data_IF_742966584954
#
_entry.id   IF_742966584954
#
_cell.length_a   1.000
_cell.length_b   1.000
_cell.length_c   1.000
_cell.angle_alpha   90.00
_cell.angle_beta   90.00
_cell.angle_gamma   90.00
#
_symmetry.space_group_name_H-M   'P 1'
#
loop_
_entity.id
_entity.type
_entity.pdbx_description
1 polymer ?
#
# COMPACT_ATOMS: atom_id res chain seq x y z
N UNK A 1 -26.50 -20.54 0.56
CA UNK A 1 -26.98 -19.87 -0.34
C UNK A 1 -25.91 -19.51 -0.82
N UNK A 2 -25.01 -18.63 -0.44
CA UNK A 2 -23.82 -17.87 -1.34
C UNK A 2 -22.79 -19.39 -1.57
N UNK A 3 -22.65 -20.56 -1.04
CA UNK A 3 -21.61 -21.24 -2.07
C UNK A 3 -22.47 -22.38 -3.11
N UNK A 4 -23.78 -22.24 -3.01
CA UNK A 4 -24.78 -22.75 -4.06
C UNK A 4 -24.55 -21.48 -5.52
N UNK A 5 -24.03 -20.20 -5.17
CA UNK A 5 -24.52 -19.13 -5.90
C UNK A 5 -23.16 -19.30 -6.85
N UNK A 6 -21.77 -19.59 -5.81
CA UNK A 6 -20.69 -19.70 -6.46
C UNK A 6 -20.78 -20.77 -7.31
N UNK A 7 -21.25 -22.08 -7.13
CA UNK A 7 -20.92 -23.10 -7.66
C UNK A 7 -21.68 -23.08 -9.16
N UNK A 8 -23.18 -22.52 -9.02
CA UNK A 8 -23.94 -22.26 -10.25
C UNK A 8 -23.28 -21.18 -11.27
N UNK A 9 -21.89 -20.42 -10.82
CA UNK A 9 -21.52 -19.33 -11.65
C UNK A 9 -20.09 -19.72 -12.17
N UNK A 10 -19.53 -21.01 -11.13
CA UNK A 10 -18.55 -21.63 -12.26
C UNK A 10 -19.15 -22.25 -13.36
N UNK A 11 -20.27 -23.14 -12.77
CA UNK A 11 -20.73 -24.02 -14.00
C UNK A 11 -21.03 -23.50 -15.06
N UNK A 12 -21.87 -22.20 -14.83
CA UNK A 12 -22.62 -21.14 -15.91
C UNK A 12 -21.19 -20.78 -16.86
N UNK A 13 -20.27 -20.60 -16.54
CA UNK A 13 -19.02 -19.81 -17.14
C UNK A 13 -18.43 -20.92 -17.75
N UNK A 14 -18.24 -22.16 -17.02
CA UNK A 14 -17.50 -23.50 -17.66
C UNK A 14 -18.48 -23.73 -18.97
N UNK A 15 -19.99 -23.63 -19.14
CA UNK A 15 -20.75 -24.49 -19.96
C UNK A 15 -20.62 -23.16 -21.27
N UNK A 16 -20.35 -22.15 -20.83
CA UNK A 16 -19.95 -20.84 -21.89
C UNK A 16 -18.92 -20.45 -22.01
N UNK A 17 -17.80 -21.15 -22.64
CA UNK A 17 -16.87 -20.16 -22.90
C UNK A 17 -16.32 -19.57 -24.11
N UNK A 18 -17.33 -18.76 -24.12
CA UNK A 18 -17.14 -17.87 -25.01
C UNK A 18 -17.75 -16.20 -24.32
N UNK A 19 -18.15 -16.37 -23.94
CA UNK A 19 -18.68 -15.66 -22.78
C UNK A 19 -17.24 -15.13 -22.01
N UNK A 20 -16.87 -13.56 -22.33
CA UNK A 20 -16.47 -12.88 -21.73
C UNK A 20 -16.52 -12.29 -20.36
N UNK A 21 -15.29 -12.77 -19.91
CA UNK A 21 -15.19 -12.22 -18.07
C UNK A 21 -15.46 -11.38 -17.17
N UNK A 22 -15.44 -10.16 -18.50
CA UNK A 22 -15.50 -8.66 -17.88
C UNK A 22 -16.53 -8.37 -17.89
N UNK A 23 -17.72 -9.02 -19.15
CA UNK A 23 -18.95 -9.37 -19.32
C UNK A 23 -20.09 -9.44 -18.42
N UNK A 24 -18.91 -10.90 -17.58
CA UNK A 24 -19.67 -11.53 -16.68
C UNK A 24 -19.17 -10.79 -15.56
N UNK A 25 -18.04 -10.29 -15.00
CA UNK A 25 -17.89 -9.51 -14.10
C UNK A 25 -18.64 -8.15 -13.88
N UNK A 26 -19.31 -7.51 -15.25
CA UNK A 26 -19.79 -6.12 -15.02
C UNK A 26 -21.21 -6.44 -14.86
N UNK A 27 -21.64 -7.49 -15.20
CA UNK A 27 -23.32 -8.10 -14.78
C UNK A 27 -23.23 -8.52 -13.32
N UNK A 28 -22.09 -9.13 -12.99
CA UNK A 28 -22.46 -9.77 -11.60
C UNK A 28 -22.31 -8.14 -10.03
N UNK A 29 -21.80 -7.51 -10.94
CA UNK A 29 -21.68 -6.00 -10.11
C UNK A 29 -22.46 -4.96 -10.45
N UNK A 30 -23.11 -4.75 -11.44
CA UNK A 30 -24.04 -3.59 -11.29
C UNK A 30 -25.34 -4.35 -11.58
N UNK A 31 -25.94 -5.52 -12.10
CA UNK A 31 -27.07 -5.99 -12.36
C UNK A 31 -27.72 -6.72 -11.73
N UNK A 32 -27.29 -6.97 -10.10
CA UNK A 32 -27.43 -8.18 -9.68
C UNK A 32 -27.66 -7.26 -8.14
N UNK A 33 -28.39 -8.11 -7.03
CA UNK A 33 -28.38 -7.29 -5.67
C UNK A 33 -27.60 -7.33 -4.91
N UNK A 34 -26.80 -6.66 -4.40
CA UNK A 34 -25.85 -6.58 -3.52
C UNK A 34 -26.23 -7.32 -1.91
N UNK A 35 -26.59 -8.19 -2.50
CA UNK A 35 -26.55 -9.13 -0.66
C UNK A 35 -25.50 -9.44 0.26
N UNK A 36 -25.92 -9.86 1.68
CA UNK A 36 -24.68 -9.58 2.71
C UNK A 36 -23.59 -10.35 2.73
N UNK A 37 -23.98 -12.22 2.12
CA UNK A 37 -23.26 -13.05 2.14
C UNK A 37 -22.56 -12.83 0.59
N UNK A 38 -21.39 -12.11 0.80
CA UNK A 38 -20.94 -11.70 -0.54
C UNK A 38 -19.53 -12.53 -0.58
N UNK A 39 -19.02 -12.88 -1.90
CA UNK A 39 -17.66 -13.54 -2.34
C UNK A 39 -16.81 -12.95 -3.36
N UNK A 40 -15.81 -12.67 -3.27
CA UNK A 40 -15.21 -12.56 -5.03
C UNK A 40 -14.68 -13.33 -5.11
N UNK A 41 -14.35 -13.43 -6.81
CA UNK A 41 -13.47 -14.51 -7.39
C UNK A 41 -12.41 -13.76 -8.29
N UNK A 42 -11.33 -14.84 -8.75
CA UNK A 42 -10.86 -14.44 -9.81
C UNK A 42 -10.47 -15.26 -10.61
N UNK A 43 -11.00 -15.81 -11.68
CA UNK A 43 -10.68 -17.05 -12.45
C UNK A 43 -11.15 -18.15 -12.00
N UNK A 44 -10.55 -19.05 -11.24
CA UNK A 44 -11.17 -20.46 -10.33
C UNK A 44 -11.27 -20.27 -8.86
N UNK A 45 -10.10 -19.15 -8.52
CA UNK A 45 -9.82 -18.33 -7.30
C UNK A 45 -10.50 -17.87 -6.38
N UNK A 46 -11.40 -18.33 -4.83
CA UNK A 46 -12.36 -17.39 -4.18
C UNK A 46 -11.28 -16.40 -3.70
N UNK A 47 -10.99 -15.00 -3.48
CA UNK A 47 -9.69 -14.51 -2.96
C UNK A 47 -10.70 -13.68 -2.18
N UNK A 48 -12.21 -13.39 -1.65
CA UNK A 48 -12.50 -13.12 -0.07
C UNK A 48 -13.78 -14.13 -0.38
N UNK A 49 -14.46 -14.28 1.06
CA UNK A 49 -15.64 -14.45 1.34
C UNK A 49 -16.07 -13.42 3.08
N UNK A 50 -17.32 -13.44 2.71
CA UNK A 50 -17.88 -12.95 4.01
C UNK A 50 -19.18 -11.89 4.05
N UNK A 51 -19.38 -11.37 5.49
CA UNK A 51 -20.56 -10.92 5.62
C UNK A 51 -20.25 -9.26 5.22
N UNK A 52 -20.97 -8.70 4.77
CA UNK A 52 -20.87 -7.18 4.26
C UNK A 52 -21.30 -6.61 5.74
N UNK A 53 -20.61 -5.78 6.26
CA UNK A 53 -21.17 -4.99 7.49
C UNK A 53 -20.38 -3.46 7.23
N UNK A 54 -21.90 -2.52 8.11
CA UNK A 54 -21.19 -1.04 7.87
C UNK A 54 -20.24 -1.24 9.11
N UNK A 55 -19.15 -0.09 8.96
CA UNK A 55 -18.43 0.00 10.41
C UNK A 55 -17.26 1.64 9.16
N UNK A 56 -16.26 1.87 9.80
CA UNK A 56 -15.24 2.82 9.49
C UNK A 56 -14.33 2.16 8.96
N UNK A 57 -13.93 3.05 7.97
CA UNK A 57 -12.80 2.20 7.29
C UNK A 57 -11.50 2.73 7.68
N UNK A 58 -10.38 2.30 7.76
CA UNK A 58 -9.18 2.21 7.67
C UNK A 58 -8.18 2.09 6.87
N UNK A 59 -7.62 3.55 6.58
CA UNK A 59 -6.53 2.86 5.90
C UNK A 59 -4.95 3.09 6.73
N UNK A 60 -4.23 2.02 6.31
CA UNK A 60 -2.69 2.08 7.54
C UNK A 60 -1.28 1.89 6.77
N UNK A 61 -0.56 3.01 6.98
CA UNK A 61 0.38 3.51 5.97
C UNK A 61 1.69 2.59 6.93
N UNK A 62 2.69 1.69 6.23
CA UNK A 62 3.21 1.11 7.08
C UNK A 62 4.46 1.86 7.15
N UNK A 63 6.00 1.60 8.02
CA UNK A 63 6.86 2.08 8.21
C UNK A 63 8.14 1.33 7.15
N UNK A 64 9.53 1.82 7.28
CA UNK A 64 10.21 0.78 6.84
C UNK A 64 10.69 -0.82 7.13
N UNK A 65 10.64 -1.77 6.41
CA UNK A 65 10.73 -2.95 6.47
C UNK A 65 9.80 -4.12 5.31
N UNK A 66 8.95 -2.97 4.94
CA UNK A 66 7.96 -3.86 4.03
C UNK A 66 8.73 -3.27 2.65
N UNK A 67 9.71 -2.88 2.17
CA UNK A 67 10.84 -2.16 0.89
C UNK A 67 10.66 -3.86 0.37
N UNK A 68 10.68 -4.18 -0.95
CA UNK A 68 11.10 -4.92 -2.31
C UNK A 68 11.30 -4.76 -3.04
N UNK A 69 12.52 -5.39 -3.88
CA UNK A 69 12.96 -5.10 -5.47
C UNK A 69 11.40 -5.56 -5.66
N UNK A 70 11.26 -4.70 -7.02
CA UNK A 70 10.19 -4.54 -8.29
C UNK A 70 9.22 -4.30 -7.31
N UNK A 71 8.38 -3.04 -6.12
CA UNK A 71 7.25 -3.49 -5.29
C UNK A 71 6.77 -2.08 -6.16
N UNK A 72 5.48 -1.78 -6.66
CA UNK A 72 4.56 -1.21 -7.60
C UNK A 72 5.28 -1.09 -8.91
N UNK A 73 5.78 -1.69 -9.60
CA UNK A 73 5.97 -1.69 -11.07
C UNK A 73 5.03 -2.41 -11.97
N UNK A 74 4.34 -3.49 -11.24
CA UNK A 74 3.53 -4.16 -12.27
C UNK A 74 2.57 -3.42 -12.15
N UNK A 75 2.12 -2.95 -10.93
CA UNK A 75 0.72 -1.80 -10.86
C UNK A 75 0.73 -0.60 -11.87
N UNK A 76 1.86 -0.28 -12.36
CA UNK A 76 2.63 0.87 -12.67
C UNK A 76 2.39 0.66 -13.97
N UNK A 77 2.33 -0.24 -14.44
CA UNK A 77 2.54 -0.61 -15.83
C UNK A 77 0.65 -0.96 -16.48
N UNK A 78 0.48 -1.37 -15.82
CA UNK A 78 -1.55 -1.79 -15.65
C UNK A 78 -2.56 -0.74 -14.99
N UNK A 79 -2.04 0.54 -14.42
CA UNK A 79 -2.92 1.24 -13.96
C UNK A 79 -2.42 2.92 -13.81
N UNK A 80 -3.24 3.72 -15.01
CA UNK A 80 -2.19 4.83 -15.38
C UNK A 80 -2.43 6.22 -14.06
N UNK A 81 -3.48 5.83 -13.24
CA UNK A 81 -3.88 6.31 -12.12
C UNK A 81 -2.32 6.52 -10.74
N UNK A 82 -1.76 5.24 -11.02
CA UNK A 82 -1.11 4.98 -9.93
C UNK A 82 0.43 5.19 -10.65
N UNK A 83 0.72 4.80 -11.96
CA UNK A 83 1.60 5.56 -12.47
C UNK A 83 1.66 7.09 -12.72
N UNK A 84 0.73 7.74 -12.62
CA UNK A 84 0.96 9.06 -12.74
C UNK A 84 0.59 9.79 -11.28
N UNK A 85 0.68 9.37 -10.11
CA UNK A 85 0.80 9.48 -8.58
C UNK A 85 2.47 9.20 -8.36
N UNK A 86 2.82 8.11 -9.25
CA UNK A 86 3.90 7.54 -8.66
C UNK A 86 5.16 7.86 -9.08
N UNK A 87 4.47 8.79 -10.85
CA UNK A 87 5.71 9.80 -11.25
C UNK A 87 6.09 11.19 -10.29
N UNK A 88 4.67 11.64 -10.02
CA UNK A 88 4.21 12.95 -9.31
C UNK A 88 5.30 12.65 -8.16
N UNK A 89 5.78 11.76 -6.90
CA UNK A 89 6.39 11.38 -6.17
C UNK A 89 7.80 11.63 -6.72
N UNK A 90 7.95 10.84 -7.32
CA UNK A 90 9.39 10.49 -7.67
C UNK A 90 10.01 12.03 -8.50
N UNK A 91 9.28 12.36 -9.26
CA UNK A 91 9.74 13.83 -9.98
C UNK A 91 9.99 14.64 -8.80
N UNK A 92 9.33 14.84 -8.13
CA UNK A 92 9.94 15.84 -6.34
C UNK A 92 10.99 15.04 -5.45
N UNK A 93 11.09 13.75 -5.55
CA UNK A 93 12.35 13.22 -4.95
C UNK A 93 13.66 13.11 -5.70
N UNK A 94 13.76 12.83 -6.85
CA UNK A 94 14.75 12.30 -7.62
C UNK A 94 15.35 13.53 -7.43
N UNK A 95 15.12 15.23 -7.78
CA UNK A 95 15.97 16.27 -7.22
C UNK A 95 16.61 16.24 -6.30
N UNK A 96 16.36 15.24 -5.00
CA UNK A 96 17.07 15.15 -3.98
C UNK A 96 17.54 14.10 -3.81
N UNK A 97 18.03 13.16 -4.87
CA UNK A 97 18.35 12.10 -4.71
C UNK A 97 19.49 11.68 -5.60
N UNK A 98 20.68 10.90 -5.12
CA UNK A 98 21.70 10.36 -6.35
C UNK A 98 21.24 10.47 -7.45
N UNK A 99 20.30 9.13 -7.60
CA UNK A 99 19.82 8.28 -8.60
C UNK A 99 18.56 8.05 -8.21
N UNK A 100 17.68 7.98 -9.73
CA UNK A 100 16.31 8.29 -10.11
C UNK A 100 15.90 6.73 -9.14
N UNK A 101 14.64 7.23 -8.16
CA UNK A 101 13.85 6.46 -7.45
C UNK A 101 13.56 4.91 -7.70
N UNK A 102 13.48 4.87 -9.40
CA UNK A 102 12.69 3.76 -10.24
C UNK A 102 13.92 3.18 -10.53
N UNK A 103 14.94 3.59 -10.57
CA UNK A 103 15.72 2.48 -10.84
C UNK A 103 16.25 1.43 -9.77
N UNK A 104 16.41 2.00 -8.55
CA UNK A 104 16.98 1.71 -7.26
C UNK A 104 15.50 0.72 -7.29
N UNK A 105 14.43 1.01 -7.36
CA UNK A 105 13.33 0.09 -7.22
C UNK A 105 12.89 -0.88 -8.30
N UNK A 106 13.68 -0.91 -9.28
CA UNK A 106 13.90 -2.19 -10.08
C UNK A 106 14.65 -2.87 -10.01
N UNK A 107 16.24 -2.40 -9.76
CA UNK A 107 17.47 -3.28 -9.27
C UNK A 107 17.05 -3.79 -7.73
N UNK A 108 16.76 -2.98 -6.46
CA UNK A 108 16.86 -3.22 -5.63
C UNK A 108 18.13 -2.90 -4.98
N UNK A 109 18.93 -2.46 -5.84
CA UNK A 109 20.73 -2.05 -5.16
C UNK A 109 20.28 -1.30 -4.37
N UNK A 110 20.85 -1.05 -3.56
CA UNK A 110 21.00 0.09 -2.57
C UNK A 110 19.89 0.38 -1.76
N UNK A 111 18.15 -0.78 -2.35
CA UNK A 111 17.24 -0.46 -1.43
C UNK A 111 16.75 -0.70 0.15
N UNK A 112 17.64 -1.24 0.64
CA UNK A 112 18.04 -1.07 2.38
C UNK A 112 18.53 -0.13 2.83
N UNK A 113 19.14 0.61 2.20
CA UNK A 113 19.52 1.67 3.03
C UNK A 113 18.11 3.22 3.32
N UNK A 114 18.15 2.94 4.13
CA UNK A 114 16.72 3.85 4.79
C UNK A 114 16.23 5.10 4.44
N UNK A 115 17.34 5.46 3.40
CA UNK A 115 17.04 6.53 2.38
C UNK A 115 16.40 6.59 1.56
N UNK A 116 16.79 5.19 0.67
CA UNK A 116 15.79 4.46 -0.75
C UNK A 116 14.36 4.02 -0.18
N UNK A 117 14.79 3.26 0.78
CA UNK A 117 13.45 2.39 1.58
C UNK A 117 12.62 3.69 1.80
N UNK A 118 12.76 4.62 2.62
CA UNK A 118 11.82 5.60 2.94
C UNK A 118 10.84 6.39 1.35
N UNK A 119 11.98 6.66 0.92
CA UNK A 119 11.90 7.66 -0.18
C UNK A 119 10.46 6.27 -1.53
N UNK A 120 11.11 5.13 -1.72
CA UNK A 120 10.11 3.90 -1.96
C UNK A 120 8.90 3.59 -1.85
N UNK A 121 9.14 3.79 -0.46
CA UNK A 121 7.73 3.36 0.66
C UNK A 121 6.52 4.22 0.46
N UNK A 122 6.95 5.39 0.62
CA UNK A 122 6.53 6.88 0.54
C UNK A 122 6.04 6.42 -0.67
N UNK A 123 6.91 6.68 -2.37
CA UNK A 123 6.14 6.55 -3.47
C UNK A 123 5.19 5.65 -3.91
N UNK A 124 5.44 4.28 -3.38
CA UNK A 124 4.22 3.17 -3.29
C UNK A 124 3.06 3.51 -2.31
N UNK A 125 2.75 3.71 -1.52
CA UNK A 125 1.73 4.17 -0.72
C UNK A 125 0.86 5.16 -1.22
N UNK A 126 1.38 6.53 -1.78
CA UNK A 126 0.80 7.03 -2.18
C UNK A 126 0.26 7.11 -3.51
N UNK A 127 0.67 6.58 -4.47
CA UNK A 127 -0.17 5.74 -5.49
C UNK A 127 -1.14 4.95 -5.62
N UNK A 128 -0.88 3.79 -4.29
CA UNK A 128 -1.66 3.18 -3.72
C UNK A 128 -2.85 3.86 -3.07
N UNK A 129 -3.24 4.47 -2.74
CA UNK A 129 -3.64 5.79 -1.99
C UNK A 129 -4.70 5.86 -3.46
N UNK A 130 -3.85 6.81 -4.00
CA UNK A 130 -4.73 7.24 -5.31
C UNK A 130 -5.03 6.41 -6.11
N UNK A 131 -4.72 4.80 -6.66
CA UNK A 131 -5.59 4.06 -7.63
C UNK A 131 -6.59 3.22 -6.57
N UNK A 132 -6.55 2.84 -4.80
CA UNK A 132 -7.70 2.82 -4.39
C UNK A 132 -9.11 3.65 -4.47
N UNK A 133 -8.81 5.06 -4.21
CA UNK A 133 -9.46 6.27 -4.36
C UNK A 133 -10.16 6.31 -5.01
N UNK A 134 -9.63 5.69 -6.47
CA UNK A 134 -10.42 6.40 -7.93
C UNK A 134 -11.35 5.33 -8.40
N UNK A 135 -11.29 4.60 -7.20
CA UNK A 135 -12.05 3.18 -7.52
C UNK A 135 -13.58 3.40 -6.22
N UNK A 136 -13.17 4.60 -6.19
CA UNK A 136 -14.67 5.30 -4.92
C UNK A 136 -14.13 4.76 -3.51
N UNK A 137 -13.24 4.09 -2.98
CA UNK A 137 -13.07 3.66 -1.66
C UNK A 137 -12.00 4.96 -0.89
N UNK A 138 -13.13 5.52 0.19
CA UNK A 138 -12.61 6.02 0.76
C UNK A 138 -12.39 5.88 2.44
N UNK A 139 -11.16 6.59 3.18
CA UNK A 139 -11.14 5.57 4.21
C UNK A 139 -11.99 7.02 5.34
N UNK A 140 -12.48 6.59 6.58
CA UNK A 140 -13.07 7.71 7.44
C UNK A 140 -11.47 7.95 8.56
N UNK A 141 -10.58 6.70 8.51
CA UNK A 141 -9.49 7.15 9.58
C UNK A 141 -8.07 7.30 8.66
N UNK A 142 -7.30 7.53 8.83
CA UNK A 142 -5.53 7.30 8.22
C UNK A 142 -4.90 7.18 9.25
N UNK A 143 -4.08 5.82 9.50
CA UNK A 143 -2.94 5.80 10.75
C UNK A 143 -1.82 5.60 9.38
N UNK A 144 -0.62 6.41 9.98
CA UNK A 144 0.55 5.52 10.05
C UNK A 144 1.61 5.17 10.55
N UNK A 145 2.79 4.53 10.77
CA UNK A 145 3.27 3.90 11.62
C UNK A 145 4.87 4.63 10.98
N UNK A 146 5.63 5.20 11.77
CA UNK A 146 6.67 6.03 11.60
C UNK A 146 6.88 7.30 10.06
N UNK A 147 7.57 6.12 9.11
CA UNK A 147 7.23 7.39 7.68
C UNK A 147 5.76 7.35 7.12
N UNK A 148 5.17 6.09 7.70
CA UNK A 148 3.85 5.99 7.28
C UNK A 148 2.73 7.32 7.56
N UNK A 149 3.05 7.66 8.97
CA UNK A 149 2.71 8.82 8.75
C UNK A 149 2.65 10.29 8.02
N UNK A 150 4.06 10.19 7.53
CA UNK A 150 4.18 11.28 6.26
C UNK A 150 3.00 11.24 5.70
N UNK A 151 3.19 9.58 4.80
CA UNK A 151 2.03 9.74 3.99
C UNK A 151 0.88 9.61 3.91
N UNK A 152 0.43 9.22 5.02
CA UNK A 152 -0.89 9.65 6.21
C UNK A 152 -1.19 11.46 6.38
N UNK A 153 -0.16 11.82 6.34
CA UNK A 153 -0.15 13.38 6.45
C UNK A 153 -0.68 13.76 5.06
N UNK A 154 0.25 13.25 4.09
CA UNK A 154 0.22 13.65 2.51
C UNK A 154 -1.48 13.49 2.13
N UNK A 155 -1.48 12.31 2.14
CA UNK A 155 -3.16 11.80 1.57
C UNK A 155 -4.16 12.41 2.57
N UNK A 156 -4.04 12.90 3.42
CA UNK A 156 -5.03 13.56 4.04
C UNK A 156 -4.99 15.10 4.02
N UNK A 157 -3.97 15.10 3.01
CA UNK A 157 -4.14 16.82 2.66
C UNK A 157 -3.10 17.78 3.62
N UNK A 158 -2.87 17.41 4.68
CA UNK A 158 -3.02 18.35 6.10
C UNK A 158 -1.28 18.55 5.69
N UNK A 159 -0.22 18.06 4.45
CA UNK A 159 1.00 17.94 3.89
C UNK A 159 0.91 18.05 3.12
N UNK A 160 1.46 19.22 2.10
CA UNK A 160 1.31 19.00 0.33
C UNK A 160 2.64 18.46 -0.16
N UNK A 161 2.62 17.83 -1.91
CA UNK A 161 3.31 16.83 -2.07
C UNK A 161 5.06 17.46 -1.43
N UNK A 162 5.36 18.93 -2.15
CA UNK A 162 6.36 19.36 -1.92
C UNK A 162 7.21 19.42 -1.08
N UNK A 163 6.27 19.47 0.43
CA UNK A 163 6.90 19.95 1.76
C UNK A 163 7.34 18.20 1.82
N UNK A 164 5.77 16.66 1.83
CA UNK A 164 6.02 15.87 1.87
C UNK A 164 7.36 15.42 1.68
N UNK A 165 7.55 15.08 0.29
CA UNK A 165 8.96 15.13 -0.31
C UNK A 165 9.78 15.50 -0.02
N UNK A 166 10.10 16.71 0.29
CA UNK A 166 10.97 17.12 1.25
C UNK A 166 11.21 16.46 2.25
N UNK A 167 10.07 16.16 3.36
CA UNK A 167 10.61 15.80 4.58
C UNK A 167 11.36 14.20 4.73
N UNK A 168 10.69 13.58 3.37
CA UNK A 168 11.04 11.83 3.46
C UNK A 168 12.82 12.19 3.45
N UNK A 169 13.21 12.83 2.13
CA UNK A 169 13.78 12.97 1.92
C UNK A 169 15.26 13.07 2.94
N UNK A 170 14.91 14.24 3.24
CA UNK A 170 16.00 14.83 4.42
C UNK A 170 15.80 14.23 5.62
N UNK A 171 14.69 13.56 6.54
CA UNK A 171 14.55 12.49 7.29
C UNK A 171 15.43 11.42 6.76
N UNK A 172 15.33 10.54 5.81
CA UNK A 172 16.06 9.58 5.02
C UNK A 172 17.70 9.81 5.29
N UNK A 173 17.84 10.97 4.61
CA UNK A 173 19.33 11.19 4.46
C UNK A 173 20.05 11.63 5.74
N UNK A 174 18.95 12.29 6.69
CA UNK A 174 19.73 12.48 8.24
C UNK A 174 20.13 11.00 9.19
N UNK A 175 18.91 10.47 8.84
CA UNK A 175 18.49 8.72 10.01
C UNK A 175 19.91 7.75 8.76
N UNK A 176 20.10 8.09 7.83
CA UNK A 176 20.91 7.05 7.16
C UNK A 176 22.50 7.57 7.66
N UNK A 177 22.62 8.73 8.01
CA UNK A 177 24.24 9.40 8.19
C UNK A 177 24.38 9.40 9.51
N UNK A 178 23.60 8.43 10.56
CA UNK A 178 23.72 8.33 11.62
C UNK A 178 25.00 7.60 11.91
N UNK A 179 26.10 7.28 13.04
CA UNK A 179 26.59 6.61 13.42
C UNK A 179 26.44 4.77 13.21
N UNK A 180 27.48 4.42 12.57
CA UNK A 180 27.30 2.78 12.65
C UNK A 180 27.34 2.01 13.94
N UNK A 181 26.63 1.23 14.04
CA UNK A 181 26.72 0.83 15.17
C UNK A 181 25.52 0.92 16.40
N UNK A 182 24.65 1.63 16.32
CA UNK A 182 23.16 1.48 16.32
C UNK A 182 22.43 0.41 15.42
N UNK A 183 21.01 -0.24 16.12
CA UNK A 183 20.30 -0.49 15.61
C UNK A 183 19.00 -0.69 16.45
N UNK A 184 17.80 -1.24 15.42
CA UNK A 184 16.67 -2.00 16.07
C UNK A 184 15.98 -2.74 16.37
N UNK A 185 15.35 -3.72 17.07
CA UNK A 185 14.95 -5.17 17.41
C UNK A 185 13.35 -4.44 17.81
N UNK A 186 12.68 -6.10 17.64
CA UNK A 186 11.36 -6.19 17.87
C UNK A 186 11.30 -7.22 19.12
N UNK A 187 11.00 -6.77 20.36
CA UNK A 187 10.61 -7.03 21.35
C UNK A 187 9.63 -7.52 21.63
N UNK A 188 9.27 -8.94 22.32
CA UNK A 188 7.92 -8.97 22.39
C UNK A 188 7.53 -9.02 24.58
N UNK A 189 7.64 -7.33 24.43
CA UNK A 189 7.61 -7.12 25.67
C UNK A 189 6.62 -5.90 25.86
N UNK A 190 5.84 -5.77 26.87
CA UNK A 190 5.36 -4.15 27.36
C UNK A 190 6.43 -3.28 27.59
N UNK A 191 6.27 -1.83 27.52
CA UNK A 191 6.89 -0.81 27.93
C UNK A 191 7.25 -0.75 28.91
N UNK A 192 6.30 -0.81 30.04
CA UNK A 192 6.86 -0.93 31.31
C UNK A 192 8.05 -2.39 31.53
N UNK A 193 7.91 -3.46 30.87
CA UNK A 193 9.02 -4.66 30.92
C UNK A 193 10.45 -3.92 30.37
N UNK A 194 10.36 -3.23 29.39
CA UNK A 194 12.06 -2.09 28.45
C UNK A 194 12.35 -1.33 29.28
N UNK A 195 11.61 -0.68 29.65
CA UNK A 195 11.65 0.34 30.88
C UNK A 195 13.19 0.19 31.60
N UNK A 196 13.82 -0.70 32.08
CA UNK A 196 15.36 -0.51 32.99
C UNK A 196 15.84 -2.05 32.09
N UNK A 197 15.72 -1.75 30.81
CA UNK A 197 16.35 -2.74 29.96
C UNK A 197 17.75 -1.98 29.15
N UNK A 198 17.77 -0.89 29.51
CA UNK A 198 18.99 -0.15 28.84
C UNK A 198 18.21 0.17 27.22
N UNK A 199 17.07 0.34 27.18
CA UNK A 199 16.96 0.37 25.69
C UNK A 199 15.90 1.27 25.26
N UNK A 200 16.04 1.95 24.80
CA UNK A 200 14.79 3.09 24.02
C UNK A 200 13.46 2.90 23.39
N UNK A 201 12.68 3.33 23.92
CA UNK A 201 11.06 2.74 22.93
C UNK A 201 10.93 3.59 21.55
N UNK A 202 11.21 2.92 20.19
CA UNK A 202 11.22 3.69 19.05
C UNK A 202 9.63 3.68 18.74
N UNK A 203 9.09 2.77 18.90
CA UNK A 203 7.62 2.21 18.31
C UNK A 203 6.52 1.27 19.42
N UNK A 204 5.65 1.98 19.77
CA UNK A 204 4.77 -0.02 20.43
C UNK A 204 3.68 -0.35 19.22
#
# INVERSE_FOLDING_TARGET
ALRGQVERLRSFVAERPELDAVDVGWSLATARAGLEHRAVLAGDATLASGVAGEGRLAFLFTGQGAQRAGMGLGLYEQFPVFAEAFDAVCARLDVRLERALREVLAGGVGLEGTLWAQAGLFALEVALYRLVESWGVAPDVLLGHSLGEISAAHVSGILDLDDACTLVAERGRLMQALPSGGGMLAVQATEAEVADSGLDVAAV
#
